data_IF_443738876772
#
_entry.id   IF_443738876772
#
_cell.length_a   1.000
_cell.length_b   1.000
_cell.length_c   1.000
_cell.angle_alpha   90.00
_cell.angle_beta   90.00
_cell.angle_gamma   90.00
#
_symmetry.space_group_name_H-M   'P 1'
#
loop_
_entity.id
_entity.type
_entity.pdbx_description
1 polymer ?
#
# COMPACT_ATOMS: atom_id res chain seq x y z
N UNK A 1 -20.41 -36.23 11.40
CA UNK A 1 -18.98 -35.98 11.60
C UNK A 1 -17.83 -35.93 10.52
N UNK A 2 -18.30 -35.07 9.80
CA UNK A 2 -17.60 -34.66 8.30
C UNK A 2 -15.78 -34.14 8.89
N UNK A 3 -15.03 -35.42 8.81
CA UNK A 3 -13.61 -35.44 9.09
C UNK A 3 -12.78 -34.01 8.38
N UNK A 4 -12.33 -33.02 9.00
CA UNK A 4 -11.50 -31.95 8.58
C UNK A 4 -10.08 -32.31 8.04
N UNK A 5 -10.02 -32.85 6.63
CA UNK A 5 -8.74 -32.78 5.90
C UNK A 5 -8.12 -31.92 6.09
N UNK A 6 -7.05 -31.66 7.08
CA UNK A 6 -6.35 -30.45 7.30
C UNK A 6 -4.94 -30.53 6.54
N UNK A 7 -4.84 -30.09 5.61
CA UNK A 7 -4.06 -30.19 4.23
C UNK A 7 -3.37 -28.89 4.78
N UNK A 8 -1.92 -29.49 6.03
CA UNK A 8 -1.45 -28.21 6.09
C UNK A 8 0.24 -28.09 5.57
N UNK A 9 0.71 -27.41 4.71
CA UNK A 9 2.23 -27.22 4.78
C UNK A 9 2.54 -27.52 3.18
N UNK A 10 3.29 -27.16 2.65
CA UNK A 10 3.91 -27.37 1.28
C UNK A 10 2.95 -27.94 -0.17
N UNK A 11 1.43 -27.85 -0.19
CA UNK A 11 0.71 -28.16 -1.26
C UNK A 11 0.65 -26.74 -2.11
N UNK A 12 1.35 -26.92 -3.34
CA UNK A 12 1.05 -25.93 -4.51
C UNK A 12 -0.56 -25.84 -4.53
N UNK A 13 -0.85 -24.27 -4.21
CA UNK A 13 -1.94 -23.81 -4.16
C UNK A 13 -2.62 -23.87 -5.11
N UNK A 14 -2.19 -24.11 -6.19
CA UNK A 14 -2.89 -24.03 -7.96
C UNK A 14 -3.74 -25.37 -7.72
N UNK A 15 -2.50 -26.43 -7.61
CA UNK A 15 -3.35 -27.75 -7.36
C UNK A 15 -4.12 -27.94 -6.93
N UNK A 16 -4.47 -27.22 -5.07
CA UNK A 16 -5.16 -27.56 -4.20
C UNK A 16 -6.74 -26.83 -4.80
N UNK A 17 -6.57 -25.98 -5.16
CA UNK A 17 -7.76 -25.04 -5.96
C UNK A 17 -8.28 -26.23 -6.87
N UNK A 18 -7.40 -26.55 -8.43
CA UNK A 18 -7.65 -27.76 -9.22
C UNK A 18 -8.30 -29.11 -8.79
N UNK A 19 -7.98 -29.59 -7.23
CA UNK A 19 -8.69 -30.49 -7.05
C UNK A 19 -9.76 -30.19 -5.91
N UNK A 20 -10.11 -28.99 -5.42
CA UNK A 20 -11.10 -28.84 -4.86
C UNK A 20 -12.49 -28.14 -5.99
N UNK A 21 -11.91 -27.97 -6.96
CA UNK A 21 -12.99 -27.41 -8.02
C UNK A 21 -14.42 -27.15 -8.43
N UNK A 22 -14.47 -29.46 -8.57
CA UNK A 22 -15.52 -29.55 -8.76
C UNK A 22 -16.50 -29.22 -7.87
N UNK A 23 -16.10 -29.45 -6.49
CA UNK A 23 -17.03 -29.39 -5.10
C UNK A 23 -17.42 -27.72 -4.55
N UNK A 24 -16.75 -26.97 -5.45
CA UNK A 24 -17.22 -25.39 -5.25
C UNK A 24 -17.94 -24.90 -5.80
N UNK A 25 -18.80 -23.33 -4.84
CA UNK A 25 -19.87 -23.11 -5.24
C UNK A 25 -19.83 -22.23 -6.40
N UNK A 26 -21.11 -21.49 -7.09
CA UNK A 26 -20.56 -20.65 -8.11
C UNK A 26 -19.80 -19.76 -7.94
N UNK A 27 -19.88 -18.98 -6.66
CA UNK A 27 -18.82 -17.93 -6.94
C UNK A 27 -17.89 -18.23 -6.17
N UNK A 28 -17.63 -19.34 -6.00
CA UNK A 28 -16.01 -19.66 -5.78
C UNK A 28 -15.30 -20.46 -6.60
N UNK A 29 -16.19 -20.73 -7.72
CA UNK A 29 -15.22 -21.37 -8.53
C UNK A 29 -15.09 -20.22 -9.49
N UNK A 30 -16.20 -19.22 -9.83
CA UNK A 30 -15.50 -17.57 -10.53
C UNK A 30 -13.92 -17.16 -10.26
N UNK A 31 -13.69 -17.24 -8.90
CA UNK A 31 -12.71 -16.84 -8.38
C UNK A 31 -11.81 -17.85 -8.38
N UNK A 32 -11.86 -18.81 -8.44
CA UNK A 32 -10.73 -20.30 -8.77
C UNK A 32 -10.30 -19.94 -10.26
N UNK A 33 -11.46 -19.85 -11.10
CA UNK A 33 -10.96 -19.29 -12.56
C UNK A 33 -10.28 -18.24 -12.82
N UNK A 34 -10.59 -16.76 -11.97
CA UNK A 34 -10.16 -16.18 -12.08
C UNK A 34 -8.76 -16.10 -11.62
N UNK A 35 -7.70 -16.93 -10.69
CA UNK A 35 -7.28 -17.00 -10.42
C UNK A 35 -6.06 -18.03 -11.02
N UNK A 36 -6.87 -19.25 -11.57
CA UNK A 36 -6.69 -20.19 -12.15
C UNK A 36 -5.83 -19.44 -13.72
N UNK A 37 -6.68 -18.99 -14.02
CA UNK A 37 -6.18 -18.34 -15.65
C UNK A 37 -5.05 -17.52 -16.06
N UNK A 38 -4.63 -16.76 -14.63
CA UNK A 38 -3.70 -15.48 -14.59
C UNK A 38 -2.90 -15.89 -12.90
N UNK A 39 -2.15 -16.57 -13.02
CA UNK A 39 -1.89 -17.25 -11.61
C UNK A 39 -0.56 -15.44 -10.86
N UNK A 40 0.45 -15.24 -12.47
CA UNK A 40 1.18 -14.25 -12.07
C UNK A 40 0.26 -13.13 -11.78
N UNK A 41 -0.61 -12.99 -12.32
CA UNK A 41 -1.21 -11.52 -12.22
C UNK A 41 -2.10 -11.62 -10.95
N UNK A 42 -2.53 -12.22 -10.59
CA UNK A 42 -3.49 -13.14 -9.07
C UNK A 42 -2.41 -12.81 -7.78
N UNK A 43 -0.98 -12.74 -8.14
CA UNK A 43 -0.25 -12.14 -7.02
C UNK A 43 -0.14 -10.78 -6.51
N UNK A 44 -0.71 -10.13 -7.65
CA UNK A 44 -0.58 -8.72 -7.50
C UNK A 44 -2.00 -7.75 -6.88
N UNK A 45 -3.29 -8.89 -7.13
CA UNK A 45 -4.32 -8.23 -6.89
C UNK A 45 -4.40 -8.25 -5.10
N UNK A 46 -5.44 -6.98 -5.05
CA UNK A 46 -5.67 -6.94 -3.88
C UNK A 46 -7.24 -8.02 -3.68
N UNK A 47 -7.89 -8.35 -2.59
CA UNK A 47 -9.16 -8.79 -2.63
C UNK A 47 -10.49 -8.21 -3.59
N UNK A 48 -10.79 -6.65 -3.31
CA UNK A 48 -11.34 -5.45 -3.95
C UNK A 48 -11.14 -6.33 -5.43
N UNK A 49 -9.82 -5.90 -6.32
CA UNK A 49 -9.50 -6.36 -7.44
C UNK A 49 -9.64 -7.92 -7.72
N UNK A 50 -9.68 -8.64 -7.06
CA UNK A 50 -9.72 -10.20 -7.34
C UNK A 50 -11.41 -10.23 -7.34
N UNK A 51 -11.88 -9.39 -6.40
CA UNK A 51 -13.88 -9.39 -6.54
C UNK A 51 -14.51 -9.68 -7.38
N UNK A 52 -14.14 -8.16 -7.86
CA UNK A 52 -14.39 -7.55 -9.42
C UNK A 52 -13.89 -8.18 -10.80
N UNK A 53 -12.81 -8.51 -10.89
CA UNK A 53 -12.17 -9.35 -11.67
C UNK A 53 -13.21 -11.05 -11.50
N UNK A 54 -13.40 -11.43 -10.37
CA UNK A 54 -14.48 -12.54 -10.67
C UNK A 54 -15.89 -12.49 -10.46
N UNK A 55 -16.22 -11.36 -10.77
CA UNK A 55 -17.89 -10.67 -10.40
C UNK A 55 -18.35 -11.21 -9.67
N UNK A 56 -17.75 -11.07 -8.32
CA UNK A 56 -18.37 -11.59 -7.21
C UNK A 56 -18.06 -10.61 -5.62
N UNK A 57 -18.70 -10.57 -4.73
CA UNK A 57 -18.25 -9.58 -4.04
C UNK A 57 -17.56 -10.25 -2.90
N UNK A 58 -16.60 -9.10 -2.31
CA UNK A 58 -15.09 -9.88 -1.55
C UNK A 58 -15.42 -10.96 -0.24
N UNK A 59 -16.59 -10.77 0.43
CA UNK A 59 -17.07 -11.78 0.92
C UNK A 59 -17.18 -13.08 0.82
N UNK A 60 -17.65 -13.46 -0.87
CA UNK A 60 -17.68 -14.53 -1.26
C UNK A 60 -15.78 -14.83 -1.70
N UNK A 61 -15.10 -14.05 -1.93
CA UNK A 61 -13.33 -14.16 -2.02
C UNK A 61 -12.81 -14.45 -0.48
N UNK A 62 -13.60 -14.25 0.23
CA UNK A 62 -12.91 -14.26 1.67
C UNK A 62 -13.65 -15.99 2.02
N UNK A 63 -14.67 -16.02 1.93
CA UNK A 63 -15.10 -17.76 1.76
C UNK A 63 -14.44 -18.65 0.85
N UNK A 64 -14.21 -18.06 -0.01
CA UNK A 64 -13.44 -19.01 -0.52
C UNK A 64 -12.10 -19.50 -0.57
N UNK A 65 -11.61 -18.03 0.02
CA UNK A 65 -9.94 -18.59 0.86
C UNK A 65 -10.27 -19.35 2.08
N UNK A 66 -11.20 -19.05 2.93
CA UNK A 66 -11.40 -20.10 3.98
C UNK A 66 -12.13 -21.68 3.08
N UNK A 67 -12.47 -22.10 2.44
CA UNK A 67 -13.16 -23.24 1.96
C UNK A 67 -11.60 -23.78 1.50
N UNK A 68 -10.80 -23.37 0.94
CA UNK A 68 -9.52 -23.79 0.72
C UNK A 68 -8.54 -23.78 1.96
N UNK A 69 -9.32 -23.78 3.33
CA UNK A 69 -8.48 -23.73 4.78
C UNK A 69 -7.41 -22.52 5.17
N UNK A 70 -7.56 -21.44 4.53
CA UNK A 70 -6.95 -20.02 4.96
C UNK A 70 -7.48 -19.71 5.58
N UNK A 71 -7.07 -18.41 6.94
CA UNK A 71 -7.34 -17.84 7.59
C UNK A 71 -8.17 -16.75 6.68
N UNK A 72 -7.82 -16.21 5.42
CA UNK A 72 -8.36 -15.02 5.10
C UNK A 72 -7.37 -14.71 3.54
N UNK A 73 -7.84 -13.05 3.11
CA UNK A 73 -7.07 -13.63 1.69
C UNK A 73 -5.89 -13.28 1.71
N UNK A 74 -4.91 -12.48 2.93
CA UNK A 74 -3.95 -12.55 2.96
C UNK A 74 -2.59 -13.70 2.91
N UNK A 75 -2.99 -14.81 3.88
CA UNK A 75 -2.91 -15.87 3.93
C UNK A 75 -2.38 -16.94 2.06
N UNK A 76 -4.13 -16.75 1.82
CA UNK A 76 -4.31 -17.02 0.57
C UNK A 76 -3.23 -16.53 -0.73
N UNK A 77 -3.03 -15.39 -0.42
CA UNK A 77 -2.57 -14.60 -1.38
C UNK A 77 -0.68 -14.88 -1.15
N UNK A 78 -0.59 -15.09 -0.04
CA UNK A 78 1.34 -15.60 0.23
C UNK A 78 0.96 -17.03 -0.19
N UNK A 79 0.08 -17.97 -0.19
CA UNK A 79 0.63 -19.45 -0.27
C UNK A 79 0.45 -19.09 -2.07
N UNK A 80 -0.48 -18.45 -2.68
CA UNK A 80 -0.07 -18.49 -4.40
C UNK A 80 1.49 -17.82 -4.59
N UNK A 81 1.56 -16.76 -3.78
CA UNK A 81 2.74 -16.12 -4.27
C UNK A 81 4.09 -16.99 -4.32
N UNK A 82 3.85 -17.51 -3.40
CA UNK A 82 5.12 -19.30 -2.74
C UNK A 82 4.82 -19.88 -4.16
N UNK A 83 4.17 -20.62 -4.64
CA UNK A 83 3.69 -21.24 -5.67
C UNK A 83 4.18 -20.76 -6.92
N UNK A 84 4.01 -19.83 -7.52
CA UNK A 84 3.51 -18.84 -8.66
C UNK A 84 5.99 -18.69 -8.80
N UNK A 85 6.11 -18.53 -7.61
CA UNK A 85 7.84 -18.02 -7.82
C UNK A 85 8.25 -19.45 -7.86
N UNK A 86 8.22 -20.57 -7.24
CA UNK A 86 8.68 -21.66 -7.32
C UNK A 86 8.29 -22.40 -8.35
N UNK A 87 7.08 -22.38 -9.22
CA UNK A 87 7.30 -22.60 -10.64
C UNK A 87 8.36 -21.78 -11.69
N UNK A 88 8.63 -20.20 -11.41
CA UNK A 88 9.40 -19.87 -11.96
C UNK A 88 10.44 -20.23 -11.85
N UNK A 89 11.13 -20.95 -10.71
CA UNK A 89 12.13 -20.95 -10.14
C UNK A 89 12.73 -22.06 -11.01
N UNK A 90 11.66 -22.99 -11.17
CA UNK A 90 12.03 -24.77 -11.40
C UNK A 90 12.51 -24.78 -13.03
N UNK A 91 12.26 -23.53 -13.62
CA UNK A 91 11.86 -23.00 -15.34
C UNK A 91 13.45 -22.30 -14.96
N UNK A 92 13.84 -21.85 -13.94
CA UNK A 92 15.11 -20.69 -14.60
C UNK A 92 16.25 -21.12 -13.91
N UNK A 93 16.47 -22.31 -13.30
CA UNK A 93 17.13 -23.16 -13.16
C UNK A 93 18.26 -23.92 -14.01
N UNK A 94 17.67 -23.91 -15.63
CA UNK A 94 18.41 -24.14 -16.80
C UNK A 94 19.71 -23.00 -17.08
N UNK A 95 19.08 -21.83 -17.18
CA UNK A 95 19.77 -20.90 -17.75
C UNK A 95 20.41 -19.53 -16.82
N UNK A 96 21.61 -20.30 -15.72
CA UNK A 96 22.41 -19.19 -15.52
C UNK A 96 23.90 -18.74 -15.87
N UNK A 97 24.02 -18.36 -17.23
CA UNK A 97 25.89 -17.49 -17.26
C UNK A 97 26.33 -17.70 -16.33
N UNK A 98 27.65 -17.09 -15.80
CA UNK A 98 27.93 -16.23 -15.02
C UNK A 98 28.79 -15.29 -15.79
N UNK A 99 28.08 -13.87 -15.51
CA UNK A 99 28.15 -12.71 -16.14
C UNK A 99 29.77 -12.48 -15.65
N UNK A 100 30.59 -12.02 -16.44
CA UNK A 100 31.89 -11.97 -15.82
C UNK A 100 32.44 -10.24 -15.19
N UNK A 101 30.92 -9.47 -14.65
CA UNK A 101 30.71 -8.43 -13.54
C UNK A 101 29.70 -8.36 -12.99
N UNK A 102 29.33 -9.44 -12.14
CA UNK A 102 27.74 -9.59 -11.40
C UNK A 102 27.88 -8.60 -10.53
N UNK A 103 28.47 -7.50 -9.62
CA UNK A 103 28.14 -6.37 -9.47
C UNK A 103 27.57 -5.32 -9.79
N UNK A 104 28.00 -4.89 -11.06
CA UNK A 104 28.09 -4.27 -11.90
C UNK A 104 26.29 -4.25 -12.73
N UNK A 105 26.39 -5.48 -13.09
CA UNK A 105 24.93 -5.90 -13.85
C UNK A 105 23.77 -5.85 -12.51
N UNK A 106 23.98 -5.87 -11.28
CA UNK A 106 23.15 -5.83 -10.33
C UNK A 106 22.90 -4.09 -10.06
N UNK A 107 23.85 -3.71 -9.76
CA UNK A 107 23.72 -2.22 -9.43
C UNK A 107 23.15 -0.99 -10.75
N UNK A 108 23.65 -2.01 -12.01
CA UNK A 108 22.50 -1.25 -13.13
C UNK A 108 21.02 -1.63 -13.00
N UNK A 109 20.67 -2.77 -12.61
CA UNK A 109 18.82 -3.23 -12.78
C UNK A 109 18.55 -2.38 -11.93
N UNK A 110 19.01 -2.80 -10.30
CA UNK A 110 18.44 -2.01 -9.27
C UNK A 110 18.41 -0.17 -9.68
N UNK A 111 18.97 -0.04 -10.53
CA UNK A 111 19.20 1.33 -10.70
C UNK A 111 17.95 2.04 -11.64
N UNK A 112 17.92 0.99 -12.54
CA UNK A 112 16.85 0.81 -13.62
C UNK A 112 15.42 0.92 -13.33
N UNK A 113 15.58 -0.51 -12.23
CA UNK A 113 13.79 -0.43 -11.86
C UNK A 113 13.71 1.15 -10.79
N UNK A 114 14.58 1.84 -10.42
CA UNK A 114 14.01 3.39 -9.05
C UNK A 114 13.69 4.15 -10.22
N UNK A 115 14.59 4.28 -11.19
CA UNK A 115 14.34 5.21 -12.38
C UNK A 115 12.79 4.56 -13.24
N UNK A 116 12.27 3.54 -13.12
CA UNK A 116 11.09 3.55 -13.82
C UNK A 116 10.01 3.31 -13.24
N UNK A 117 10.24 3.43 -11.90
CA UNK A 117 9.04 3.03 -10.90
C UNK A 117 9.20 5.03 -10.92
N UNK A 118 10.07 5.71 -10.84
CA UNK A 118 10.13 7.14 -10.80
C UNK A 118 9.49 7.98 -11.52
N UNK A 119 9.28 7.42 -13.15
CA UNK A 119 8.59 7.52 -13.89
C UNK A 119 7.48 7.34 -14.04
N UNK A 120 6.82 6.48 -13.63
CA UNK A 120 5.88 5.69 -13.71
C UNK A 120 5.06 6.10 -12.33
N UNK A 121 5.33 6.86 -11.17
CA UNK A 121 4.85 7.66 -10.32
C UNK A 121 4.14 8.88 -10.86
N UNK A 122 5.86 9.17 -11.53
CA UNK A 122 5.02 10.56 -12.30
C UNK A 122 3.96 10.70 -12.87
N UNK A 123 3.74 9.22 -13.69
CA UNK A 123 2.44 9.47 -14.79
C UNK A 123 1.44 8.75 -14.05
N UNK A 124 0.98 8.39 -13.00
CA UNK A 124 0.34 7.82 -12.19
C UNK A 124 -0.73 9.07 -11.45
N UNK A 125 0.08 9.62 -11.54
CA UNK A 125 -0.19 10.80 -10.00
C UNK A 125 -0.72 11.88 -10.57
N UNK A 126 -2.18 11.80 -10.34
CA UNK A 126 -3.55 12.78 -10.64
C UNK A 126 -2.61 14.34 -10.30
N UNK A 127 -2.77 15.33 -11.00
CA UNK A 127 -2.16 16.57 -10.50
C UNK A 127 -3.43 17.35 -9.50
N UNK A 128 -4.62 17.18 -10.15
CA UNK A 128 -6.07 17.67 -9.33
C UNK A 128 -5.62 16.76 -7.86
N UNK A 129 -5.42 15.56 -7.94
CA UNK A 129 -5.63 14.64 -6.62
C UNK A 129 -4.68 15.71 -5.56
N UNK A 130 -3.61 15.85 -5.97
CA UNK A 130 -2.25 16.64 -5.47
C UNK A 130 -2.64 18.11 -4.87
N UNK A 131 -3.39 19.09 -6.00
CA UNK A 131 -3.41 19.83 -5.62
C UNK A 131 -4.36 20.22 -4.41
N UNK A 132 -5.76 19.26 -4.38
CA UNK A 132 -6.59 19.61 -3.59
C UNK A 132 -6.03 18.72 -2.20
N UNK A 133 -5.18 17.91 -2.24
CA UNK A 133 -4.41 17.39 -1.08
C UNK A 133 -3.64 18.62 -0.38
N UNK A 134 -2.76 19.24 -1.10
CA UNK A 134 -2.32 20.34 -0.49
C UNK A 134 -3.03 21.38 -0.21
N UNK A 135 -4.11 21.84 -0.70
CA UNK A 135 -4.85 22.90 -0.46
C UNK A 135 -5.27 22.71 1.20
N UNK A 136 -6.03 20.91 1.40
CA UNK A 136 -6.96 20.60 2.93
C UNK A 136 -5.30 21.14 3.50
N UNK A 137 -4.36 19.97 3.27
CA UNK A 137 -2.94 20.28 3.87
C UNK A 137 -3.08 21.85 4.93
N UNK A 138 -2.80 22.88 3.97
CA UNK A 138 -2.85 24.10 4.13
C UNK A 138 -4.12 24.72 5.13
N UNK A 139 -5.12 24.57 5.15
CA UNK A 139 -6.66 25.20 5.65
C UNK A 139 -6.61 23.90 6.96
N UNK A 140 -6.67 22.53 7.05
CA UNK A 140 -6.76 22.03 8.13
C UNK A 140 -6.04 22.38 9.41
N UNK A 141 -6.93 22.11 10.59
CA UNK A 141 -6.50 22.69 11.91
C UNK A 141 -5.50 21.53 12.20
N UNK A 142 -5.47 20.21 12.04
CA UNK A 142 -4.17 19.27 12.25
C UNK A 142 -4.70 18.30 11.23
N UNK A 143 -3.14 17.78 10.82
CA UNK A 143 -2.67 16.82 9.97
C UNK A 143 -2.00 15.36 10.91
N UNK A 144 -3.18 14.28 10.32
CA UNK A 144 -2.83 13.18 11.38
C UNK A 144 -2.43 11.95 10.16
N UNK A 145 -0.73 11.84 9.80
CA UNK A 145 0.15 10.96 8.80
C UNK A 145 -0.09 9.91 9.89
N UNK A 146 -0.61 8.47 9.08
CA UNK A 146 -0.78 7.57 9.79
C UNK A 146 -0.41 6.29 8.51
N UNK A 147 0.07 5.39 9.35
CA UNK A 147 0.72 3.98 8.42
C UNK A 147 1.19 3.22 9.27
N UNK A 148 1.61 2.12 9.01
CA UNK A 148 1.86 0.75 9.84
C UNK A 148 3.21 -0.18 9.11
N UNK A 149 3.54 -0.65 9.95
CA UNK A 149 4.67 -1.35 9.40
C UNK A 149 5.89 -0.33 8.46
N UNK A 150 6.10 -0.85 7.04
CA UNK A 150 6.91 0.06 5.93
C UNK A 150 5.93 0.99 5.55
N UNK A 151 5.27 1.19 5.22
CA UNK A 151 4.17 2.85 5.15
C UNK A 151 3.97 3.47 6.41
N UNK A 152 4.26 3.09 7.77
CA UNK A 152 4.83 3.65 8.78
C UNK A 152 6.02 4.80 8.63
N UNK A 153 6.99 4.15 8.28
CA UNK A 153 8.41 4.85 7.91
C UNK A 153 8.43 6.12 6.82
N UNK A 154 7.24 6.06 5.74
CA UNK A 154 6.82 6.95 5.24
C UNK A 154 5.83 7.71 5.15
N UNK A 155 5.23 7.17 6.75
CA UNK A 155 4.31 8.44 7.22
C UNK A 155 5.00 9.02 8.54
N UNK A 156 6.41 8.25 8.78
CA UNK A 156 7.32 9.68 9.69
C UNK A 156 7.89 10.54 8.51
N UNK A 157 8.50 10.43 7.35
CA UNK A 157 9.15 10.64 6.51
C UNK A 157 8.31 12.00 6.11
N UNK A 158 7.16 11.86 5.76
CA UNK A 158 6.23 13.52 5.75
C UNK A 158 5.68 13.78 6.66
N UNK A 159 5.80 13.79 7.92
CA UNK A 159 5.50 14.24 9.27
C UNK A 159 6.90 15.11 9.58
N UNK A 160 7.75 14.47 8.95
CA UNK A 160 9.61 15.07 8.79
C UNK A 160 9.41 16.55 8.37
N UNK A 161 8.19 16.33 7.14
CA UNK A 161 8.87 17.35 5.79
C UNK A 161 7.76 18.05 6.15
N UNK A 162 6.27 18.26 6.69
CA UNK A 162 5.35 18.58 6.22
C UNK A 162 5.49 19.63 7.98
N UNK A 163 6.07 19.07 8.83
CA UNK A 163 6.56 20.04 9.86
C UNK A 163 7.98 21.05 9.89
N UNK A 164 8.72 20.61 9.00
CA UNK A 164 9.10 21.90 8.19
C UNK A 164 8.92 23.30 7.81
N UNK A 165 7.37 22.67 7.15
CA UNK A 165 6.45 23.60 6.58
C UNK A 165 6.32 24.39 7.10
N UNK A 166 5.82 24.20 8.78
CA UNK A 166 5.18 24.78 9.65
C UNK A 166 3.71 24.34 10.01
N UNK A 167 3.43 23.22 9.13
CA UNK A 167 1.77 22.73 9.43
C UNK A 167 1.83 21.90 10.49
N UNK A 168 0.55 22.73 11.26
CA UNK A 168 0.38 21.04 12.67
C UNK A 168 0.05 19.87 12.29
N UNK A 169 1.78 19.02 12.20
CA UNK A 169 1.32 17.36 11.59
C UNK A 169 1.47 16.87 13.11
N UNK A 170 0.98 15.01 12.87
CA UNK A 170 1.48 14.58 13.83
C UNK A 170 1.67 13.01 13.14
N UNK A 171 2.07 12.05 13.46
CA UNK A 171 2.45 10.89 13.08
C UNK A 171 2.05 9.76 13.83
N UNK A 172 1.26 8.58 13.46
CA UNK A 172 1.25 7.42 14.22
C UNK A 172 1.38 6.12 13.54
N UNK A 173 2.40 5.14 14.55
CA UNK A 173 2.77 4.34 13.61
C UNK A 173 2.22 3.00 14.25
N UNK A 174 1.83 2.93 15.86
CA UNK A 174 0.54 1.91 16.11
C UNK A 174 -0.27 1.67 16.00
N UNK A 175 -0.61 0.56 15.66
CA UNK A 175 -2.38 0.38 15.30
C UNK A 175 -3.21 0.95 16.50
N UNK A 176 -2.94 0.28 17.83
CA UNK A 176 -3.53 0.76 18.73
C UNK A 176 -3.48 2.05 18.96
N UNK A 177 -3.23 2.84 18.63
CA UNK A 177 -2.92 4.42 19.02
C UNK A 177 -3.77 5.21 17.97
N UNK A 178 -3.26 4.54 16.41
CA UNK A 178 -4.30 5.03 15.52
C UNK A 178 -5.88 4.49 15.54
N UNK A 179 -6.06 3.68 16.06
CA UNK A 179 -7.37 3.22 16.40
C UNK A 179 -8.01 4.54 17.58
N UNK A 180 -7.55 4.54 18.85
CA UNK A 180 -7.93 5.53 19.43
C UNK A 180 -7.70 6.99 18.85
N UNK A 181 -6.69 7.60 18.80
CA UNK A 181 -6.44 9.16 17.87
C UNK A 181 -7.62 9.06 16.88
N UNK A 182 -7.72 8.40 15.93
CA UNK A 182 -9.14 8.08 15.02
C UNK A 182 -9.94 8.02 15.36
N UNK A 183 -10.38 7.91 16.18
CA UNK A 183 -11.86 7.74 16.78
C UNK A 183 -12.01 9.40 17.51
N UNK A 184 -11.40 10.44 17.77
CA UNK A 184 -10.99 11.48 18.44
C UNK A 184 -11.33 12.46 17.06
N UNK A 185 -11.01 12.14 15.78
CA UNK A 185 -11.34 12.91 14.71
C UNK A 185 -12.13 13.94 14.65
N UNK A 186 -12.45 15.18 14.07
CA UNK A 186 -13.77 15.78 13.64
C UNK A 186 -13.62 16.72 12.38
N UNK A 187 -14.21 17.32 11.68
CA UNK A 187 -14.08 18.07 10.88
C UNK A 187 -13.18 19.19 10.32
N UNK A 188 -12.90 19.64 11.09
CA UNK A 188 -11.68 20.42 10.74
C UNK A 188 -10.04 19.72 11.21
N UNK A 189 -10.28 18.31 11.12
CA UNK A 189 -8.93 17.43 10.99
C UNK A 189 -8.99 16.83 9.58
N UNK A 190 -7.73 16.35 9.79
CA UNK A 190 -6.95 15.75 8.43
C UNK A 190 -6.29 14.45 8.50
N UNK A 191 -6.64 12.97 8.07
CA UNK A 191 -6.30 11.99 8.40
C UNK A 191 -5.57 11.56 6.88
N UNK A 192 -4.23 11.79 6.93
CA UNK A 192 -3.76 11.25 5.38
C UNK A 192 -3.24 9.63 5.57
N UNK A 193 -3.51 8.57 5.29
CA UNK A 193 -3.66 7.86 4.96
C UNK A 193 -2.66 6.73 4.53
N UNK A 194 -1.39 6.07 5.05
CA UNK A 194 -0.54 5.33 4.05
C UNK A 194 -0.99 3.98 3.85
N UNK A 195 -0.64 3.47 2.89
CA UNK A 195 -1.14 1.76 2.64
C UNK A 195 -0.93 1.54 1.52
N UNK A 196 0.10 0.82 0.82
CA UNK A 196 0.38 0.79 -0.49
C UNK A 196 -0.62 -0.33 -0.59
N UNK A 197 -1.35 -1.70 -0.27
CA UNK A 197 -2.63 -2.82 -0.29
C UNK A 197 -3.64 -2.31 -0.12
N UNK A 198 -3.94 -0.86 0.25
CA UNK A 198 -4.53 0.05 0.55
C UNK A 198 -5.80 -1.18 1.43
N UNK A 199 -5.30 -1.86 1.83
CA UNK A 199 -6.02 -3.46 2.93
C UNK A 199 -6.35 -3.45 4.22
N UNK A 200 -4.99 -3.00 4.89
CA UNK A 200 -4.77 -3.42 6.06
C UNK A 200 -5.68 -2.79 6.90
N UNK A 201 -6.37 -3.60 7.78
CA UNK A 201 -7.79 -3.66 8.64
C UNK A 201 -6.92 -2.44 9.62
N UNK A 202 -5.95 -2.51 9.97
CA UNK A 202 -5.64 -1.46 11.70
C UNK A 202 -5.39 -0.13 10.66
N UNK A 203 -5.54 0.28 9.80
CA UNK A 203 -5.26 1.46 9.45
C UNK A 203 -6.72 1.92 8.85
N UNK A 204 -7.28 0.90 7.64
CA UNK A 204 -8.69 1.35 7.29
C UNK A 204 -9.99 1.34 7.83
N UNK A 205 -10.07 0.68 9.39
CA UNK A 205 -10.98 0.70 10.32
C UNK A 205 -10.86 1.98 10.94
N UNK A 206 -9.73 2.66 11.41
CA UNK A 206 -9.94 3.67 12.11
C UNK A 206 -9.76 4.53 10.80
N UNK A 207 -9.83 4.86 10.03
CA UNK A 207 -10.03 5.82 8.66
C UNK A 207 -11.58 6.14 8.81
N UNK A 208 -12.19 4.71 8.82
CA UNK A 208 -13.53 4.93 8.98
C UNK A 208 -14.26 5.79 9.79
N UNK A 209 -13.64 5.50 11.03
CA UNK A 209 -13.77 6.00 12.60
C UNK A 209 -13.39 7.50 11.73
N UNK A 210 -12.95 8.08 11.73
CA UNK A 210 -12.21 9.11 11.27
C UNK A 210 -13.36 10.14 10.21
N UNK A 211 -13.24 9.72 9.29
CA UNK A 211 -14.26 9.90 8.13
C UNK A 211 -15.41 9.81 8.79
N UNK A 212 -16.06 8.90 9.45
CA UNK A 212 -17.21 9.23 10.63
C UNK A 212 -17.86 10.70 11.11
N UNK A 213 -16.77 10.62 11.84
CA UNK A 213 -16.77 11.97 12.67
C UNK A 213 -16.68 12.97 12.01
N UNK A 214 -16.46 13.26 10.57
CA UNK A 214 -16.01 13.89 9.86
C UNK A 214 -14.81 14.50 9.03
N UNK A 215 -13.83 14.01 9.80
CA UNK A 215 -12.59 14.21 9.28
C UNK A 215 -12.45 14.22 7.81
N UNK A 216 -11.24 15.14 6.86
CA UNK A 216 -10.95 15.18 5.51
C UNK A 216 -10.16 13.78 5.66
N UNK A 217 -10.21 12.56 4.41
CA UNK A 217 -9.17 12.14 4.45
C UNK A 217 -8.65 11.55 3.26
N UNK A 218 -7.20 12.06 3.27
CA UNK A 218 -6.34 12.03 2.15
C UNK A 218 -5.98 10.26 1.87
N UNK A 219 -5.77 9.31 1.36
CA UNK A 219 -4.74 8.17 1.00
C UNK A 219 -3.43 8.48 0.22
N UNK A 220 -2.69 7.52 0.54
CA UNK A 220 -1.76 7.00 -0.50
C UNK A 220 -1.32 5.88 -1.05
N UNK A 221 -1.64 5.29 -2.14
CA UNK A 221 -1.81 3.57 -1.73
C UNK A 221 -1.49 3.33 -3.54
N UNK A 222 -0.97 2.27 -3.46
CA UNK A 222 -0.66 1.33 -4.61
C UNK A 222 -1.84 0.68 -5.73
N UNK A 223 -3.30 0.72 -4.57
CA UNK A 223 -4.19 -0.18 -5.73
C UNK A 223 -5.23 1.05 -5.58
N UNK A 224 -5.56 0.96 -6.75
CA UNK A 224 -6.86 2.20 -7.18
C UNK A 224 -8.41 1.40 -6.85
N UNK A 225 -8.60 0.09 -6.38
CA UNK A 225 -9.65 -0.53 -5.89
C UNK A 225 -9.07 -0.78 -4.57
N UNK A 226 -9.45 -0.53 -3.87
CA UNK A 226 -9.34 -0.76 -2.43
C UNK A 226 -9.91 -0.53 -1.27
N UNK A 227 -9.77 -0.79 -0.08
CA UNK A 227 -11.15 -0.91 1.01
C UNK A 227 -10.72 0.74 1.67
N UNK A 228 -9.77 1.22 1.53
CA UNK A 228 -8.72 2.52 1.96
C UNK A 228 -9.24 3.57 0.35
N UNK A 229 -9.56 3.29 -0.59
CA UNK A 229 -10.10 4.57 -1.59
C UNK A 229 -11.80 4.67 -1.76
N UNK A 230 -12.32 3.97 -0.82
CA UNK A 230 -14.12 3.79 -0.66
C UNK A 230 -14.15 4.67 0.12
N UNK A 231 -12.98 5.36 1.17
CA UNK A 231 -13.42 6.06 2.16
C UNK A 231 -12.32 7.75 2.34
N UNK A 232 -11.55 7.26 1.01
CA UNK A 232 -10.78 8.80 0.85
C UNK A 232 -11.51 10.07 -0.05
N UNK A 233 -11.39 10.87 0.35
CA UNK A 233 -12.00 12.24 -0.34
C UNK A 233 -10.92 12.91 -1.21
N UNK A 234 -9.81 12.37 -1.11
CA UNK A 234 -8.45 12.38 -2.45
C UNK A 234 -7.73 11.10 -2.52
N UNK A 235 -7.40 10.11 -3.73
CA UNK A 235 -6.76 9.72 -3.55
C UNK A 235 -5.25 10.09 -4.16
N UNK A 236 -3.70 9.63 -3.92
CA UNK A 236 -2.97 9.80 -4.31
C UNK A 236 -2.61 8.18 -4.65
N UNK A 237 -2.76 8.18 -6.26
CA UNK A 237 -1.81 6.65 -6.62
C UNK A 237 -0.43 6.57 -6.90
N UNK A 238 0.74 5.17 -6.57
CA UNK A 238 1.74 5.23 -6.43
C UNK A 238 2.12 3.86 -7.43
N UNK A 239 2.97 3.35 -8.15
CA UNK A 239 2.99 2.75 -8.80
C UNK A 239 3.59 1.74 -7.41
N UNK A 240 3.00 0.03 -8.05
CA UNK A 240 3.80 -0.96 -6.94
C UNK A 240 3.86 -1.97 -7.97
N UNK A 241 4.95 -2.86 -7.23
CA UNK A 241 5.25 -4.59 -7.47
C UNK A 241 5.41 -5.21 -6.63
N UNK A 242 4.18 -4.88 -5.60
CA UNK A 242 4.27 -5.50 -4.24
C UNK A 242 3.54 -7.00 -4.62
N UNK A 243 4.64 -8.30 -4.35
CA UNK A 243 3.81 -9.25 -4.18
C UNK A 243 4.03 -9.69 -2.53
N UNK A 244 3.20 -10.29 -2.39
CA UNK A 244 3.18 -10.75 -0.46
C UNK A 244 5.14 -10.97 0.29
N UNK A 245 5.37 -11.16 -0.97
CA UNK A 245 7.33 -11.33 -0.51
C UNK A 245 7.64 -10.47 -0.75
N UNK A 246 7.49 -9.14 -1.40
CA UNK A 246 8.14 -8.18 -1.68
C UNK A 246 7.67 -6.70 -0.99
N UNK A 247 6.81 -7.16 0.18
CA UNK A 247 6.27 -6.08 1.02
C UNK A 247 7.12 -5.27 1.45
N UNK A 248 7.24 -4.10 1.35
CA UNK A 248 7.63 -3.13 1.82
C UNK A 248 9.15 -2.87 0.57
N UNK A 249 9.33 -3.20 -0.66
CA UNK A 249 10.35 -3.03 -1.40
C UNK A 249 10.37 -1.77 -1.34
N UNK A 250 11.84 -1.32 -1.72
CA UNK A 250 12.85 -0.26 -1.68
C UNK A 250 11.63 0.97 -2.45
N UNK A 251 11.74 0.11 -3.98
CA UNK A 251 11.00 0.77 -4.98
C UNK A 251 9.16 1.35 -4.61
N UNK A 252 8.31 0.28 -4.00
CA UNK A 252 7.50 0.52 -3.38
C UNK A 252 7.74 2.44 -2.42
N UNK A 253 8.61 2.22 -1.61
CA UNK A 253 9.10 3.39 -0.50
C UNK A 253 9.25 4.40 -1.72
N UNK A 254 10.45 4.41 -2.59
CA UNK A 254 10.73 5.27 -3.21
C UNK A 254 9.51 6.26 -4.29
N UNK A 255 8.46 5.12 -4.37
CA UNK A 255 7.54 6.21 -5.22
C UNK A 255 6.27 6.92 -3.88
N UNK A 256 6.21 6.35 -2.98
CA UNK A 256 5.97 6.68 -2.07
C UNK A 256 6.32 8.58 -1.81
N UNK A 257 7.87 8.39 -1.10
CA UNK A 257 8.22 9.00 -0.97
C UNK A 257 8.28 10.84 -1.79
N UNK A 258 8.53 10.13 -3.11
CA UNK A 258 8.23 10.57 -4.40
C UNK A 258 7.16 11.93 -4.54
N UNK A 259 5.72 10.66 -4.24
CA UNK A 259 4.67 11.67 -4.25
C UNK A 259 4.68 12.40 -3.05
N UNK A 260 5.11 12.28 -1.79
CA UNK A 260 5.42 13.04 -0.73
C UNK A 260 6.01 14.30 -0.90
N UNK A 261 7.37 14.02 -1.46
CA UNK A 261 8.32 15.48 -2.15
C UNK A 261 7.22 16.25 -3.13
N UNK A 262 6.94 15.93 -4.17
CA UNK A 262 6.02 16.34 -5.19
C UNK A 262 4.52 17.53 -4.48
N UNK A 263 3.77 16.97 -3.53
CA UNK A 263 3.03 17.08 -2.51
C UNK A 263 3.90 18.37 -1.89
N UNK A 264 4.57 18.09 -0.84
CA UNK A 264 5.02 18.92 -0.01
C UNK A 264 5.74 20.34 -1.12
N UNK A 265 6.26 20.09 -2.04
CA UNK A 265 6.59 21.16 -3.01
C UNK A 265 5.68 22.24 -3.50
N UNK A 266 4.12 21.68 -3.71
CA UNK A 266 2.84 21.86 -4.33
C UNK A 266 2.87 22.62 -2.87
N UNK A 267 2.89 22.49 -1.93
CA UNK A 267 2.20 22.88 -0.72
C UNK A 267 3.49 24.12 -0.05
N UNK A 268 4.18 24.19 -0.37
CA UNK A 268 5.07 25.20 0.06
C UNK A 268 5.02 26.24 -1.29
N UNK A 269 4.92 26.10 -2.53
CA UNK A 269 4.48 26.81 -3.47
C UNK A 269 3.45 27.62 -3.23
N UNK A 270 2.23 27.43 -2.49
CA UNK A 270 0.68 27.73 -2.09
C UNK A 270 1.25 28.83 -0.92
N UNK A 271 2.01 28.51 -0.50
CA UNK A 271 2.29 29.42 0.91
C UNK A 271 3.24 29.78 1.20
N UNK A 272 4.53 30.39 0.36
CA UNK A 272 5.78 30.32 0.19
C UNK A 272 6.68 31.12 1.40
N UNK A 273 5.92 32.12 2.03
CA UNK A 273 6.39 33.06 2.90
C UNK A 273 6.50 32.77 4.62
N UNK A 274 5.37 32.19 4.80
CA UNK A 274 5.02 31.29 5.64
C UNK A 274 6.29 30.01 5.57
N UNK A 275 6.05 29.20 4.46
CA UNK A 275 6.65 27.65 4.56
C UNK A 275 8.42 28.59 4.35
N UNK A 276 9.04 29.68 4.32
CA UNK A 276 10.33 29.53 4.01
C UNK A 276 10.57 30.20 6.06
N UNK A 277 9.70 31.08 6.29
CA UNK A 277 10.04 31.44 7.78
C UNK A 277 10.10 29.59 8.58
N UNK A 278 8.58 29.46 8.40
CA UNK A 278 9.08 27.87 9.08
C UNK A 278 10.49 26.99 8.97
N UNK A 279 11.06 27.03 7.66
CA UNK A 279 12.18 26.20 7.29
C UNK A 279 13.24 27.26 8.36
N UNK A 280 13.42 28.08 7.95
CA UNK A 280 14.01 29.17 8.67
C UNK A 280 14.51 28.69 9.87
N UNK A 281 13.23 29.21 10.95
CA UNK A 281 13.28 28.51 12.32
C UNK A 281 13.41 27.04 12.57
N UNK A 282 13.05 26.39 11.91
CA UNK A 282 13.61 25.09 11.87
C UNK A 282 14.75 24.99 11.70
N UNK A 283 15.38 25.28 10.91
CA UNK A 283 17.09 25.05 10.83
C UNK A 283 18.06 25.82 11.51
N UNK A 284 17.44 27.04 11.89
CA UNK A 284 18.14 27.60 13.44
C UNK A 284 18.12 26.94 14.45
N UNK A 285 16.98 26.39 14.96
CA UNK A 285 16.55 25.36 15.78
C UNK A 285 17.81 24.11 16.30
N UNK A 286 17.97 24.28 15.10
CA UNK A 286 18.55 22.27 15.23
C UNK A 286 20.33 22.83 14.68
N UNK A 287 20.82 24.21 14.13
CA UNK A 287 22.01 24.88 14.12
C UNK A 287 23.50 24.39 15.29
N UNK A 288 23.00 24.64 16.62
CA UNK A 288 23.53 24.34 17.68
C UNK A 288 23.88 23.11 17.82
N UNK A 289 23.45 22.08 16.78
CA UNK A 289 23.53 20.53 17.02
C UNK A 289 24.45 20.33 15.94
N UNK A 290 24.98 20.77 15.06
CA UNK A 290 26.41 20.70 14.48
C UNK A 290 27.62 21.17 14.65
N UNK A 291 28.34 19.73 14.82
CA UNK A 291 29.94 20.07 15.21
C UNK A 291 30.67 20.96 13.86
#
# INVERSE_FOLDING_TARGET
>A
MKKKTSIKGNANTLLTISSLYSSMTKAEKKVADTVLNDPEAAVHYTVTDLSEKAGVGETSVIRFCRSLGFSGYHEFKLSITVTVLNAVKAETEEEVEEEDDYPLSIMNRVTAIHTKVMADTRALLDPGSLMQAAEWLLSGKRVHFIGVGSSGITAQDAYYRFMRLGLPVTVQQDAHIIAMSASLLGKDDIVFGISTSGSTKDLVDPIKKAKAGGATVICLTSHARSPITQVADAILLVPTKESPLQGGALSTKIAQIQAIDMLSAIVESLSKERTSEAIMKTANAVADKLY
#
